data_IF_161276994918
#
_entry.id   IF_161276994918
#
_cell.length_a   1.000
_cell.length_b   1.000
_cell.length_c   1.000
_cell.angle_alpha   90.00
_cell.angle_beta   90.00
_cell.angle_gamma   90.00
#
_symmetry.space_group_name_H-M   'P 1'
#
loop_
_entity.id
_entity.type
_entity.pdbx_description
1 polymer ?
#
# COMPACT_ATOMS: atom_id res chain seq x y z
N UNK A 1 28.18 3.50 20.92
CA UNK A 1 28.67 2.86 19.80
C UNK A 1 27.33 1.33 19.56
N UNK A 2 25.95 2.03 19.60
CA UNK A 2 25.74 0.76 19.05
C UNK A 2 25.79 -0.29 17.91
N UNK A 3 25.53 -1.65 18.18
CA UNK A 3 25.51 -2.40 16.37
C UNK A 3 24.72 -2.02 15.47
N UNK A 4 25.00 -1.69 14.77
CA UNK A 4 24.35 -1.69 13.40
C UNK A 4 23.58 -2.50 13.22
N UNK A 5 21.82 -2.60 12.91
CA UNK A 5 20.87 -3.38 12.96
C UNK A 5 21.75 -5.02 11.83
N UNK A 6 21.91 -5.62 12.18
CA UNK A 6 22.29 -7.64 11.38
C UNK A 6 20.64 -7.96 10.85
N UNK A 7 21.14 -8.12 9.53
CA UNK A 7 19.62 -8.21 8.82
C UNK A 7 19.62 -10.22 9.17
N UNK A 8 18.54 -10.34 9.19
CA UNK A 8 18.17 -11.80 9.73
C UNK A 8 19.19 -12.59 8.45
N UNK A 9 19.08 -14.03 9.07
CA UNK A 9 19.70 -14.83 8.20
C UNK A 9 19.36 -15.40 6.91
N UNK A 10 18.46 -15.37 6.82
CA UNK A 10 17.82 -15.34 5.30
C UNK A 10 18.15 -14.22 4.22
N UNK A 11 18.58 -13.36 4.41
CA UNK A 11 19.27 -12.12 3.97
C UNK A 11 20.79 -12.53 3.41
N UNK A 12 21.45 -13.26 4.20
CA UNK A 12 22.96 -13.64 3.62
C UNK A 12 22.99 -14.94 2.63
N UNK A 13 22.32 -15.64 2.90
CA UNK A 13 21.93 -16.73 1.58
C UNK A 13 21.39 -16.42 0.37
N UNK A 14 20.84 -14.97 0.64
CA UNK A 14 20.39 -14.44 -0.98
C UNK A 14 21.40 -13.88 -1.66
N UNK A 15 22.50 -13.36 -1.07
CA UNK A 15 24.25 -12.68 -1.84
C UNK A 15 24.87 -13.53 -2.71
N UNK A 16 24.83 -14.89 -2.51
CA UNK A 16 25.91 -15.96 -3.57
C UNK A 16 24.76 -16.04 -4.46
N UNK A 17 23.24 -15.72 -4.45
CA UNK A 17 22.33 -16.40 -5.36
C UNK A 17 21.94 -15.17 -6.44
N UNK A 18 22.41 -13.91 -5.88
CA UNK A 18 21.92 -12.68 -6.87
C UNK A 18 23.21 -12.25 -7.97
N UNK A 19 24.21 -12.97 -7.79
CA UNK A 19 25.05 -12.98 -8.51
C UNK A 19 25.62 -14.67 -9.64
N UNK A 20 24.74 -15.39 -9.28
CA UNK A 20 24.80 -16.82 -9.83
C UNK A 20 23.96 -16.13 -11.28
N UNK A 21 23.92 -17.21 -12.23
CA UNK A 21 23.41 -17.24 -13.56
C UNK A 21 21.67 -17.50 -13.38
N UNK A 22 21.34 -17.75 -12.26
CA UNK A 22 19.79 -17.88 -11.86
C UNK A 22 19.46 -16.58 -11.21
N UNK A 23 20.07 -15.70 -10.52
CA UNK A 23 19.71 -14.47 -9.86
C UNK A 23 19.93 -13.37 -10.76
N UNK A 24 20.48 -13.61 -11.88
CA UNK A 24 20.55 -12.89 -13.51
C UNK A 24 19.17 -12.97 -14.11
N UNK A 25 19.20 -14.29 -14.08
CA UNK A 25 17.89 -14.34 -15.37
C UNK A 25 16.91 -14.01 -14.03
N UNK A 26 16.69 -14.14 -13.28
CA UNK A 26 15.53 -13.65 -12.23
C UNK A 26 15.68 -12.09 -12.05
N UNK A 27 16.22 -11.26 -12.06
CA UNK A 27 16.55 -9.99 -12.70
C UNK A 27 15.72 -9.62 -13.80
N UNK A 28 16.04 -10.16 -15.21
CA UNK A 28 15.66 -10.42 -16.09
C UNK A 28 13.84 -10.15 -16.49
N UNK A 29 13.54 -11.39 -15.62
CA UNK A 29 12.08 -11.70 -15.33
C UNK A 29 11.91 -11.07 -14.60
N UNK A 30 11.95 -10.34 -13.23
CA UNK A 30 11.40 -9.10 -12.84
C UNK A 30 11.61 -7.74 -13.91
N UNK A 31 12.52 -7.33 -14.31
CA UNK A 31 11.95 -6.19 -15.10
C UNK A 31 11.40 -6.27 -16.52
N UNK A 32 10.96 -7.56 -17.22
CA UNK A 32 10.10 -7.58 -18.16
C UNK A 32 8.30 -7.85 -17.57
N UNK A 33 8.50 -8.34 -16.15
CA UNK A 33 6.68 -8.06 -15.33
C UNK A 33 6.98 -6.92 -15.18
N UNK A 34 7.83 -5.70 -14.60
CA UNK A 34 7.56 -4.54 -14.67
C UNK A 34 7.13 -3.98 -15.40
N UNK A 35 7.77 -3.83 -16.97
CA UNK A 35 7.61 -3.02 -18.32
C UNK A 35 6.08 -4.04 -18.40
N UNK A 36 6.08 -5.45 -18.65
CA UNK A 36 4.53 -5.94 -18.61
C UNK A 36 3.38 -5.13 -18.23
N UNK A 37 3.96 -5.24 -16.36
CA UNK A 37 2.86 -4.73 -15.86
C UNK A 37 2.27 -3.12 -16.16
N UNK A 38 3.54 -2.16 -16.24
CA UNK A 38 3.10 -0.73 -16.98
C UNK A 38 2.47 -0.89 -18.37
N UNK A 39 2.47 -1.70 -18.96
CA UNK A 39 1.87 -1.94 -20.46
C UNK A 39 0.11 -2.01 -20.41
N UNK A 40 0.32 -3.21 -19.74
CA UNK A 40 -1.05 -3.68 -19.00
C UNK A 40 -1.77 -2.47 -18.41
N UNK A 41 -1.73 -1.83 -17.94
CA UNK A 41 -2.28 -0.56 -16.36
C UNK A 41 -2.38 0.74 -17.26
N UNK A 42 -1.38 0.94 -17.68
CA UNK A 42 -1.80 2.46 -18.35
C UNK A 42 -1.93 2.25 -20.61
N UNK A 43 -3.11 2.75 -20.61
CA UNK A 43 -3.52 2.51 -22.16
C UNK A 43 -2.99 3.46 -22.54
N UNK A 44 -2.31 4.51 -22.36
CA UNK A 44 -1.31 5.42 -23.35
C UNK A 44 0.03 5.03 -23.32
N UNK A 45 0.40 3.56 -23.22
CA UNK A 45 1.73 2.80 -23.67
C UNK A 45 1.63 2.49 -24.86
N UNK A 46 2.22 2.63 -26.04
CA UNK A 46 2.53 2.94 -27.56
C UNK A 46 3.30 1.60 -27.27
N UNK A 47 4.52 1.57 -26.63
CA UNK A 47 5.74 0.62 -26.83
C UNK A 47 6.39 0.00 -25.80
N UNK A 48 6.74 -0.92 -25.59
CA UNK A 48 7.93 -1.29 -24.61
C UNK A 48 9.55 -0.56 -24.57
N UNK A 49 9.50 -0.03 -25.83
CA UNK A 49 10.56 0.97 -25.83
C UNK A 49 10.32 2.12 -25.19
N UNK A 50 9.03 3.01 -25.02
CA UNK A 50 8.92 3.68 -24.38
C UNK A 50 8.72 3.54 -23.41
N UNK A 51 8.17 2.28 -22.53
CA UNK A 51 8.37 2.26 -21.09
C UNK A 51 9.88 2.47 -20.69
N UNK A 52 10.89 1.77 -21.14
CA UNK A 52 11.87 1.49 -21.16
C UNK A 52 13.04 3.04 -20.71
N UNK A 53 12.40 3.83 -21.85
CA UNK A 53 13.39 4.79 -22.19
C UNK A 53 12.17 6.09 -21.31
N UNK A 54 11.22 6.39 -21.63
CA UNK A 54 10.68 7.60 -21.27
C UNK A 54 10.07 7.80 -19.96
N UNK A 55 9.31 6.36 -19.50
CA UNK A 55 8.71 6.42 -18.09
C UNK A 55 9.45 6.44 -17.14
N UNK A 56 9.01 7.65 -16.34
CA UNK A 56 9.91 7.90 -14.71
C UNK A 56 9.91 6.74 -13.61
N UNK A 57 8.57 6.40 -13.89
CA UNK A 57 8.34 5.29 -12.54
C UNK A 57 9.00 4.09 -13.07
N UNK A 58 9.47 3.44 -14.38
CA UNK A 58 10.27 2.10 -14.34
C UNK A 58 11.64 2.59 -14.06
N UNK A 59 11.68 3.92 -14.87
CA UNK A 59 13.33 4.46 -14.19
C UNK A 59 14.25 3.95 -12.24
N UNK A 60 12.75 4.44 -11.93
CA UNK A 60 12.78 4.50 -10.46
C UNK A 60 12.95 3.10 -9.69
N UNK A 61 12.35 2.22 -10.61
CA UNK A 61 12.33 0.72 -10.29
C UNK A 61 13.74 0.28 -10.54
N UNK A 62 14.12 0.35 -11.71
CA UNK A 62 15.14 -0.13 -12.12
C UNK A 62 16.34 0.59 -11.46
N UNK A 63 16.45 1.45 -11.30
CA UNK A 63 17.19 2.34 -10.52
C UNK A 63 17.55 1.83 -9.27
N UNK A 64 16.33 1.59 -8.35
CA UNK A 64 16.13 0.87 -7.11
C UNK A 64 16.37 -0.23 -7.26
N UNK A 65 16.44 -1.49 -7.96
CA UNK A 65 16.83 -3.07 -8.16
C UNK A 65 18.37 -3.03 -8.23
N UNK A 66 18.66 -1.54 -8.82
CA UNK A 66 20.90 -1.96 -8.75
C UNK A 66 20.81 -1.44 -7.30
N UNK A 67 20.37 -0.42 -6.81
CA UNK A 67 20.39 0.53 -5.44
C UNK A 67 20.68 -1.27 -4.44
N UNK A 68 19.56 -1.94 -4.67
CA UNK A 68 19.17 -2.74 -3.57
C UNK A 68 19.76 -3.90 -3.86
N UNK A 69 20.73 -4.30 -4.86
CA UNK A 69 21.80 -5.18 -4.74
C UNK A 69 23.42 -4.59 -4.05
N UNK A 70 23.58 -3.31 -4.24
CA UNK A 70 24.73 -2.91 -3.60
C UNK A 70 24.35 -2.51 -1.56
N UNK A 71 23.45 -2.36 -1.75
CA UNK A 71 22.59 -1.70 -0.45
C UNK A 71 22.81 -3.52 0.66
N UNK A 72 22.25 -4.85 -0.14
CA UNK A 72 22.72 -6.16 0.04
C UNK A 72 23.94 -6.76 0.36
N UNK A 73 25.36 -5.75 -0.67
CA UNK A 73 26.43 -6.17 -0.25
C UNK A 73 27.45 -5.05 0.50
N UNK A 74 26.26 -4.79 1.54
CA UNK A 74 26.91 -3.12 2.45
C UNK A 74 27.52 -2.20 2.31
N UNK A 75 27.39 -1.81 0.40
CA UNK A 75 28.17 -0.88 -0.02
C UNK A 75 27.06 0.37 0.18
N UNK A 76 26.50 0.81 1.29
CA UNK A 76 25.77 1.79 1.84
C UNK A 76 25.85 3.13 0.92
N UNK A 77 26.84 3.93 0.85
CA UNK A 77 26.87 4.78 0.37
C UNK A 77 26.64 4.62 -1.07
N UNK A 78 26.97 3.64 -2.16
CA UNK A 78 26.45 3.63 -3.31
C UNK A 78 25.29 3.54 -3.50
N UNK A 79 24.33 2.57 -2.69
CA UNK A 79 23.02 2.16 -2.37
C UNK A 79 22.50 3.48 -2.42
N UNK A 80 23.00 4.84 -1.56
CA UNK A 80 22.08 5.75 -1.47
C UNK A 80 22.39 6.60 -2.51
N UNK A 81 23.56 6.82 -3.23
CA UNK A 81 24.30 7.53 -4.14
C UNK A 81 23.15 7.48 -5.46
N UNK A 82 22.90 6.07 -5.86
CA UNK A 82 22.29 5.92 -6.68
C UNK A 82 20.49 6.07 -6.77
N UNK A 83 19.98 6.18 -4.88
CA UNK A 83 18.66 6.12 -4.83
C UNK A 83 18.37 8.04 -4.97
N UNK A 84 19.79 8.27 -4.10
CA UNK A 84 19.16 9.87 -4.48
C UNK A 84 19.68 10.39 -5.95
N UNK A 85 20.30 9.94 -7.06
CA UNK A 85 19.90 10.41 -8.24
C UNK A 85 18.57 10.04 -9.32
N UNK A 86 18.11 8.63 -8.32
CA UNK A 86 17.11 8.22 -9.02
C UNK A 86 15.95 9.40 -8.64
N UNK A 87 15.56 9.65 -7.07
CA UNK A 87 14.70 10.71 -6.88
C UNK A 87 14.92 12.00 -7.32
N UNK A 88 16.15 12.35 -8.17
CA UNK A 88 16.40 13.92 -8.71
C UNK A 88 15.85 13.77 -10.09
N UNK A 89 15.84 12.44 -10.73
CA UNK A 89 15.80 12.79 -12.04
C UNK A 89 14.09 11.86 -12.16
N UNK A 90 13.25 11.73 -10.94
CA UNK A 90 11.80 10.61 -11.32
C UNK A 90 10.99 11.22 -10.22
N UNK A 91 11.65 11.98 -9.42
CA UNK A 91 10.74 12.42 -8.21
C UNK A 91 9.89 11.55 -7.31
N UNK A 92 10.92 10.29 -7.74
CA UNK A 92 10.22 9.29 -6.79
C UNK A 92 11.40 8.60 -5.59
N UNK A 93 11.35 8.55 -4.54
CA UNK A 93 11.61 8.31 -3.55
C UNK A 93 11.85 6.73 -3.03
N UNK A 94 12.83 5.72 -3.38
CA UNK A 94 12.75 4.55 -3.27
C UNK A 94 13.77 4.18 -2.21
N UNK A 95 13.90 3.99 -0.91
CA UNK A 95 14.75 3.20 -0.40
C UNK A 95 15.72 2.08 -0.58
N UNK A 96 17.24 1.82 -0.88
CA UNK A 96 17.55 1.04 -1.31
C UNK A 96 16.93 -0.56 -0.45
N UNK A 97 16.81 0.04 1.63
CA UNK A 97 16.91 -1.42 2.11
C UNK A 97 15.19 -1.92 1.63
N UNK A 98 14.45 -1.28 1.05
CA UNK A 98 13.40 -1.82 0.85
C UNK A 98 13.30 -3.09 0.05
N UNK A 99 11.80 -4.11 0.19
CA UNK A 99 12.11 -5.39 -0.14
C UNK A 99 10.72 -5.12 -1.47
N UNK A 100 10.93 -5.19 -2.79
CA UNK A 100 9.80 -5.16 -4.08
C UNK A 100 9.77 -6.34 -4.92
N UNK A 101 8.80 -6.78 -5.12
CA UNK A 101 8.37 -7.87 -5.37
C UNK A 101 8.36 -7.61 -7.17
N UNK A 102 7.76 -8.28 -8.31
CA UNK A 102 7.65 -8.32 -9.81
C UNK A 102 6.43 -7.33 -10.04
N UNK A 103 6.55 -6.48 -11.23
CA UNK A 103 5.14 -6.13 -11.28
C UNK A 103 5.12 -4.53 -10.48
N UNK A 104 5.44 -4.19 -9.77
CA UNK A 104 5.29 -2.74 -9.36
C UNK A 104 5.19 -1.98 -10.57
N UNK A 105 4.16 -1.40 -10.79
CA UNK A 105 3.43 0.06 -11.25
C UNK A 105 3.46 0.99 -10.72
N UNK A 106 3.80 2.27 -10.35
CA UNK A 106 3.77 3.40 -10.22
C UNK A 106 3.56 4.58 -11.20
N UNK A 107 2.11 4.89 -10.81
CA UNK A 107 1.70 5.34 -12.19
C UNK A 107 1.15 7.38 -11.28
N UNK A 108 1.14 7.85 -12.32
CA UNK A 108 2.44 9.60 -12.09
C UNK A 108 3.01 9.74 -11.10
N UNK A 109 3.70 8.76 -10.60
CA UNK A 109 4.94 8.63 -9.68
C UNK A 109 5.38 9.69 -8.62
N UNK A 110 5.08 11.64 -9.05
CA UNK A 110 5.91 12.52 -8.69
C UNK A 110 5.14 12.48 -7.09
N UNK A 111 6.84 12.23 -6.30
CA UNK A 111 6.14 12.75 -4.47
C UNK A 111 6.38 11.28 -3.49
N UNK A 112 6.04 10.08 -4.64
CA UNK A 112 5.90 8.71 -4.17
C UNK A 112 6.82 8.40 -3.08
N UNK A 113 6.63 8.26 -2.03
CA UNK A 113 8.44 7.71 -0.72
C UNK A 113 8.32 6.48 -0.36
N UNK A 114 8.75 5.14 -0.54
CA UNK A 114 9.07 4.05 -0.19
C UNK A 114 10.34 3.79 0.89
N UNK A 115 9.75 3.43 1.79
CA UNK A 115 10.61 3.77 3.33
C UNK A 115 11.72 2.38 3.63
N UNK A 116 12.86 2.52 4.08
CA UNK A 116 13.54 1.83 4.38
C UNK A 116 13.15 0.31 4.60
N UNK A 117 12.30 -0.61 5.50
CA UNK A 117 11.95 -1.30 5.83
C UNK A 117 10.40 -1.85 5.13
N UNK A 118 10.29 -1.29 4.39
CA UNK A 118 8.86 -1.96 3.60
C UNK A 118 9.13 -2.86 2.48
N UNK A 119 8.13 -3.80 2.68
CA UNK A 119 8.14 -4.64 1.67
C UNK A 119 6.98 -4.47 1.20
N UNK A 120 6.99 -4.81 -0.36
CA UNK A 120 5.70 -4.98 -1.64
C UNK A 120 5.58 -6.49 -2.02
N UNK A 121 4.45 -6.88 -1.96
CA UNK A 121 4.52 -7.90 -2.86
C UNK A 121 4.19 -7.89 -4.23
N UNK A 122 4.18 -8.75 -4.94
CA UNK A 122 4.12 -8.71 -6.65
C UNK A 122 2.90 -7.80 -6.80
N UNK A 123 3.00 -7.12 -8.30
CA UNK A 123 1.46 -6.59 -8.87
C UNK A 123 1.36 -5.03 -8.53
N UNK A 124 1.28 -5.12 -7.30
CA UNK A 124 1.26 -3.65 -6.77
C UNK A 124 0.93 -2.85 -7.74
N UNK A 125 0.21 -1.71 -7.42
CA UNK A 125 0.31 0.01 -7.72
C UNK A 125 -0.02 0.74 -7.13
N UNK A 126 0.96 1.50 -7.01
CA UNK A 126 1.02 3.42 -5.84
C UNK A 126 0.74 4.32 -7.11
N UNK A 127 0.02 5.42 -6.30
CA UNK A 127 -0.23 6.84 -7.53
C UNK A 127 0.73 7.34 -6.72
N UNK A 128 0.60 8.65 -8.08
CA UNK A 128 1.56 9.41 -6.81
C UNK A 128 1.11 9.92 -5.95
N UNK A 129 2.38 10.73 -5.00
CA UNK A 129 2.23 11.11 -3.47
C UNK A 129 1.66 10.22 -2.53
N UNK A 130 2.15 8.96 -2.62
CA UNK A 130 2.04 8.20 -2.03
C UNK A 130 3.22 8.22 -0.67
N UNK A 131 3.10 7.80 0.24
CA UNK A 131 4.12 7.62 1.38
C UNK A 131 3.70 6.52 1.92
N UNK A 132 4.64 5.16 2.04
CA UNK A 132 4.61 4.23 3.01
C UNK A 132 5.78 4.22 3.95
N UNK A 133 5.46 4.83 4.93
CA UNK A 133 6.63 5.47 6.27
C UNK A 133 6.36 4.84 7.60
N UNK A 134 7.59 5.06 8.11
CA UNK A 134 7.58 4.61 9.61
C UNK A 134 6.60 5.43 10.56
N UNK A 135 6.98 4.95 11.94
CA UNK A 135 6.55 5.75 12.94
C UNK A 135 7.80 7.00 13.59
N UNK A 136 8.52 6.10 13.10
CA UNK A 136 9.63 7.60 13.09
C UNK A 136 10.66 6.91 14.37
N UNK A 137 10.36 6.16 15.41
CA UNK A 137 10.73 6.06 16.65
C UNK A 137 11.66 4.74 16.91
N UNK A 138 11.18 4.00 16.13
CA UNK A 138 11.10 2.30 16.27
C UNK A 138 12.82 2.22 15.28
N UNK A 139 13.27 1.47 15.78
CA UNK A 139 14.86 0.78 15.17
C UNK A 139 14.28 -0.94 14.49
N UNK A 140 14.89 -1.07 13.75
CA UNK A 140 13.92 -2.30 13.15
C UNK A 140 12.97 -2.11 11.71
N UNK A 141 12.00 -2.85 11.74
CA UNK A 141 10.96 -3.10 10.90
C UNK A 141 9.79 -1.98 11.14
N UNK A 142 9.71 -0.36 10.46
CA UNK A 142 8.72 0.44 11.05
C UNK A 142 8.30 0.72 9.83
N UNK A 143 8.22 0.01 8.59
CA UNK A 143 7.33 0.34 7.20
C UNK A 143 6.88 -0.53 7.25
N UNK A 144 5.45 -0.59 6.71
CA UNK A 144 4.35 -1.08 6.10
C UNK A 144 4.84 -2.31 5.11
N UNK A 145 3.95 -3.47 5.75
CA UNK A 145 4.13 -4.79 4.34
C UNK A 145 2.94 -4.60 3.31
N UNK A 146 3.03 -4.67 2.08
CA UNK A 146 1.74 -4.70 1.35
C UNK A 146 2.24 -6.58 0.74
N UNK A 147 0.88 -6.93 1.19
CA UNK A 147 1.05 -8.17 0.04
C UNK A 147 0.94 -8.07 -1.36
N UNK A 148 0.35 -9.01 -2.07
CA UNK A 148 0.05 -9.20 -3.93
C UNK A 148 -0.99 -8.49 -3.92
N UNK A 149 -0.77 -7.20 -4.97
CA UNK A 149 -1.86 -7.32 -6.15
C UNK A 149 -2.57 -5.99 -5.17
N UNK A 150 -1.76 -5.28 -4.05
CA UNK A 150 -2.40 -4.00 -3.43
C UNK A 150 -2.31 -2.88 -4.09
N UNK A 151 -3.61 -1.84 -4.13
CA UNK A 151 -3.53 -0.62 -4.85
C UNK A 151 -3.91 0.26 -3.51
N UNK A 152 -2.64 1.43 -3.68
CA UNK A 152 -2.46 2.34 -2.87
C UNK A 152 -2.91 3.86 -3.79
N UNK A 153 -4.14 4.17 -3.66
CA UNK A 153 -4.48 5.38 -4.58
C UNK A 153 -3.51 7.13 -4.00
N UNK A 154 -4.00 7.74 -4.82
CA UNK A 154 -3.28 9.02 -5.04
C UNK A 154 -3.24 9.48 -3.55
N UNK A 155 -2.01 10.37 -3.28
CA UNK A 155 -1.69 10.91 -1.68
C UNK A 155 -2.25 10.08 -0.66
N UNK A 156 -2.39 8.79 -0.73
CA UNK A 156 -2.51 7.91 0.95
C UNK A 156 -1.37 7.40 1.59
N UNK A 157 -1.75 7.74 2.37
CA UNK A 157 -0.17 7.04 3.42
C UNK A 157 -0.63 6.24 4.86
N UNK A 158 0.26 4.96 4.05
CA UNK A 158 0.26 3.94 4.81
C UNK A 158 2.11 4.01 5.95
N UNK A 159 1.14 4.11 7.41
CA UNK A 159 2.52 4.62 8.53
C UNK A 159 2.22 4.01 9.25
N UNK A 160 3.49 2.60 9.62
CA UNK A 160 3.83 1.84 10.32
C UNK A 160 3.84 0.30 10.16
N UNK A 161 4.26 -0.84 11.10
CA UNK A 161 5.15 -1.66 10.65
C UNK A 161 4.15 -3.08 10.48
N UNK A 162 2.75 -2.52 10.09
CA UNK A 162 1.64 -3.27 10.05
C UNK A 162 1.25 -3.82 8.47
N UNK A 163 0.52 -5.07 8.25
CA UNK A 163 0.07 -5.74 7.36
C UNK A 163 -1.36 -4.75 5.96
N UNK A 164 -0.53 -4.50 4.79
CA UNK A 164 -1.87 -4.73 3.61
C UNK A 164 -2.03 -5.95 3.55
N UNK A 165 -3.22 -6.50 3.32
CA UNK A 165 -3.54 -7.91 2.90
C UNK A 165 -3.58 -8.06 1.79
N UNK A 166 -3.61 -8.84 0.91
CA UNK A 166 -3.39 -9.17 -0.32
C UNK A 166 -5.01 -8.64 -0.98
N UNK A 167 -4.38 -8.19 -2.26
CA UNK A 167 -5.68 -7.25 -3.33
C UNK A 167 -6.63 -6.07 -2.39
N UNK A 168 -6.08 -5.73 -1.41
CA UNK A 168 -6.84 -4.92 -0.36
C UNK A 168 -6.38 -3.64 -2.09
N UNK A 169 -7.23 -2.81 -1.64
CA UNK A 169 -7.49 -1.03 -1.93
C UNK A 169 -7.57 0.04 -0.63
N UNK A 170 -6.64 0.70 -0.49
CA UNK A 170 -6.81 2.23 -0.14
C UNK A 170 -7.10 3.10 -1.34
N UNK A 171 -7.30 3.98 -0.65
CA UNK A 171 -8.52 4.84 -1.70
C UNK A 171 -7.49 6.12 -1.43
N UNK A 172 -8.00 6.86 -1.97
CA UNK A 172 -7.22 8.47 -2.18
C UNK A 172 -6.77 9.49 -0.99
N UNK A 173 -6.19 9.91 -0.90
CA UNK A 173 -5.80 10.49 0.25
C UNK A 173 -5.83 10.13 2.01
N UNK A 174 -6.13 8.41 2.00
CA UNK A 174 -6.88 7.72 3.06
C UNK A 174 -4.93 7.78 4.20
N UNK A 175 -4.84 7.62 5.03
CA UNK A 175 -4.45 7.74 6.34
C UNK A 175 -4.36 6.59 6.99
N UNK A 176 -3.53 5.46 6.43
CA UNK A 176 -3.73 3.72 7.17
C UNK A 176 -2.78 4.11 8.51
N UNK A 177 -3.53 3.73 9.46
CA UNK A 177 -2.48 3.88 10.75
C UNK A 177 -2.59 2.35 11.54
N UNK A 178 -3.14 1.14 10.64
CA UNK A 178 -3.54 -0.35 11.49
C UNK A 178 -3.61 -1.06 10.25
N UNK A 179 -4.02 -2.46 10.75
CA UNK A 179 -3.52 -3.48 9.46
C UNK A 179 -4.80 -3.39 8.72
N UNK A 180 -4.97 -3.49 7.89
CA UNK A 180 -5.76 -3.69 6.42
C UNK A 180 -6.28 -5.09 5.68
N UNK A 181 -7.33 -5.97 5.95
CA UNK A 181 -7.93 -7.60 5.73
C UNK A 181 -7.40 -7.80 4.05
N UNK A 182 -6.85 -8.88 4.04
CA UNK A 182 -7.22 -8.78 2.36
C UNK A 182 -8.49 -8.66 1.65
N UNK A 183 -8.41 -8.75 0.71
CA UNK A 183 -9.56 -8.62 -0.12
C UNK A 183 -10.77 -7.46 -0.19
N UNK A 184 -9.72 -6.43 0.76
CA UNK A 184 -10.80 -4.84 1.76
C UNK A 184 -10.28 -4.10 0.80
N UNK A 185 -11.42 -2.66 1.40
CA UNK A 185 -10.97 -1.35 0.81
C UNK A 185 -11.34 -0.58 2.05
N UNK A 186 -10.07 0.36 2.20
CA UNK A 186 -10.01 1.26 3.23
C UNK A 186 -9.96 2.59 3.01
N UNK A 187 -10.55 3.58 3.25
CA UNK A 187 -10.89 4.75 3.10
C UNK A 187 -10.96 5.85 4.16
N UNK A 188 -10.37 6.89 4.39
CA UNK A 188 -10.56 8.04 5.16
C UNK A 188 -9.58 8.36 5.91
N UNK A 189 -9.38 9.55 7.01
CA UNK A 189 -8.37 10.17 7.84
C UNK A 189 -8.96 10.22 9.14
N UNK A 190 -8.57 8.94 10.47
CA UNK A 190 -7.90 7.86 9.58
C UNK A 190 -9.05 6.65 9.08
N UNK A 191 -7.90 5.96 8.68
CA UNK A 191 -8.80 5.09 7.09
C UNK A 191 -9.30 3.55 7.96
N UNK A 192 -10.81 3.40 7.72
CA UNK A 192 -11.43 2.65 8.11
C UNK A 192 -11.82 1.27 6.88
N UNK A 193 -12.03 0.42 7.33
CA UNK A 193 -12.18 -0.85 6.18
C UNK A 193 -13.83 -0.52 5.80
N UNK A 194 -14.12 -0.22 4.59
CA UNK A 194 -15.60 -0.13 4.28
C UNK A 194 -16.15 -1.25 3.47
N UNK A 195 -15.32 -1.64 2.86
CA UNK A 195 -15.74 -3.23 1.81
C UNK A 195 -14.69 -4.38 2.28
N UNK A 196 -15.15 -5.72 2.63
CA UNK A 196 -14.38 -6.84 2.51
C UNK A 196 -15.27 -7.58 1.81
N UNK A 197 -14.26 -8.54 0.80
CA UNK A 197 -14.60 -9.34 0.32
C UNK A 197 -15.71 -9.04 -1.21
N UNK A 198 -16.01 -7.90 -1.72
CA UNK A 198 -16.89 -7.20 -2.36
C UNK A 198 -18.35 -6.78 -1.62
N UNK A 199 -18.42 -6.99 -0.06
CA UNK A 199 -19.34 -6.62 0.50
C UNK A 199 -19.11 -5.21 1.54
N UNK A 200 -20.46 -4.75 1.10
CA UNK A 200 -20.29 -3.17 2.67
C UNK A 200 -19.82 -3.85 3.51
N UNK A 201 -19.58 -3.62 4.69
CA UNK A 201 -18.73 -3.31 6.17
C UNK A 201 -19.77 -2.52 6.95
N UNK A 202 -20.36 -2.79 7.51
CA UNK A 202 -21.44 -1.61 8.51
C UNK A 202 -20.37 -1.59 9.45
N UNK A 203 -20.08 0.34 9.61
CA UNK A 203 -19.43 0.63 10.44
C UNK A 203 -19.57 0.24 12.06
N UNK A 204 -20.74 -0.06 12.26
CA UNK A 204 -21.67 -0.64 13.61
C UNK A 204 -21.02 -2.02 14.11
N UNK A 205 -20.61 -2.97 13.00
CA UNK A 205 -19.94 -4.40 13.17
C UNK A 205 -18.67 -4.39 13.33
N UNK A 206 -18.01 -2.98 13.17
CA UNK A 206 -16.88 -2.85 13.83
C UNK A 206 -16.10 -2.63 15.21
N UNK A 207 -16.19 -3.80 15.64
CA UNK A 207 -15.11 -4.11 17.14
C UNK A 207 -15.62 -3.50 18.46
N UNK A 208 -15.70 -4.31 19.24
CA UNK A 208 -15.20 -4.86 20.27
C UNK A 208 -13.76 -4.07 21.18
N UNK A 209 -12.66 -4.06 20.30
CA UNK A 209 -11.13 -4.09 20.39
C UNK A 209 -10.65 -2.82 20.44
N UNK A 210 -11.14 -2.30 19.48
CA UNK A 210 -10.62 -0.46 19.45
C UNK A 210 -11.24 0.61 20.11
N UNK A 211 -10.61 1.37 20.41
CA UNK A 211 -10.99 2.86 21.46
C UNK A 211 -11.96 3.28 20.78
N UNK A 212 -13.54 3.61 20.69
CA UNK A 212 -13.98 3.87 19.46
C UNK A 212 -13.64 5.40 19.44
N UNK A 213 -13.59 5.66 18.00
CA UNK A 213 -13.76 7.07 18.11
C UNK A 213 -15.27 7.86 18.70
N UNK A 214 -15.58 8.52 19.25
CA UNK A 214 -16.29 9.19 19.88
C UNK A 214 -17.33 9.63 19.10
N UNK A 215 -16.82 9.97 17.70
CA UNK A 215 -18.37 10.50 16.82
C UNK A 215 -18.64 9.16 16.04
N UNK A 216 -17.62 8.34 15.88
CA UNK A 216 -17.98 7.19 15.13
C UNK A 216 -19.39 6.36 16.35
N UNK A 217 -19.13 6.57 17.15
CA UNK A 217 -20.04 5.77 18.48
C UNK A 217 -21.26 6.71 17.89
N UNK A 218 -21.30 7.72 17.84
CA UNK A 218 -22.39 9.01 18.13
C UNK A 218 -23.15 8.68 16.85
N UNK A 219 -22.68 8.86 16.05
CA UNK A 219 -23.42 8.72 14.35
C UNK A 219 -23.79 7.07 14.38
N UNK A 220 -23.28 5.98 14.79
CA UNK A 220 -24.02 4.80 14.78
C UNK A 220 -25.01 4.91 15.96
N UNK A 221 -25.11 5.48 17.03
CA UNK A 221 -26.08 5.69 17.65
C UNK A 221 -27.80 6.37 17.20
N UNK A 222 -27.03 7.49 16.67
CA UNK A 222 -27.51 8.11 15.63
C UNK A 222 -28.59 7.45 14.48
N UNK A 223 -27.91 6.66 13.91
CA UNK A 223 -28.61 5.65 13.20
C UNK A 223 -29.61 4.43 13.69
N UNK A 224 -29.11 3.76 14.54
CA UNK A 224 -30.25 3.02 15.39
C UNK A 224 -31.40 3.56 15.78
N UNK A 225 -30.80 4.76 16.04
CA UNK A 225 -32.22 5.43 16.83
C UNK A 225 -33.33 6.35 15.91
N UNK A 226 -32.56 6.15 14.45
CA UNK A 226 -33.35 6.46 13.33
C UNK A 226 -34.15 5.67 12.69
N UNK A 227 -33.59 4.18 12.92
CA UNK A 227 -34.44 2.90 12.15
C UNK A 227 -35.02 2.80 13.53
N UNK A 228 -34.75 2.99 14.79
CA UNK A 228 -36.45 3.01 15.81
C UNK A 228 -37.35 3.28 15.29
N UNK A 229 -36.95 4.90 15.09
CA UNK A 229 -38.03 5.69 15.12
C UNK A 229 -38.74 5.68 13.86
N UNK A 230 -38.14 5.34 12.83
CA UNK A 230 -38.61 5.11 11.09
C UNK A 230 -39.75 4.15 11.74
N UNK A 231 -39.20 2.40 12.28
CA UNK A 231 -40.04 1.42 12.56
C UNK A 231 -41.27 1.56 13.14
N UNK A 232 -41.17 2.73 14.10
CA UNK A 232 -42.30 3.14 15.07
C UNK A 232 -43.24 4.04 14.07
N UNK A 233 -42.83 4.82 13.18
CA UNK A 233 -43.44 5.71 12.51
C UNK A 233 -44.71 4.72 11.85
N UNK A 234 -43.77 3.76 10.87
CA UNK A 234 -44.40 2.93 10.29
C UNK A 234 -45.25 1.64 10.78
N UNK A 235 -45.46 1.41 11.69
CA UNK A 235 -46.49 0.87 13.01
C UNK A 235 -47.73 1.81 13.43
N UNK A 236 -47.31 3.00 13.58
CA UNK A 236 -48.23 4.18 14.19
C UNK A 236 -49.05 4.34 12.53
N UNK A 237 -48.89 4.55 11.05
CA UNK A 237 -49.33 4.43 9.63
C UNK A 237 -50.18 3.20 9.52
N UNK A 238 -49.71 1.78 10.39
CA UNK A 238 -50.49 0.80 9.99
C UNK A 238 -51.95 1.17 11.35
N UNK A 239 -51.65 1.78 12.16
CA UNK A 239 -52.84 1.47 13.44
C UNK A 239 -53.72 2.87 12.49
N UNK A 240 -53.38 4.04 11.97
CA UNK A 240 -54.12 4.86 11.44
C UNK A 240 -54.87 4.48 10.24
N UNK A 241 -54.09 3.46 9.45
CA UNK A 241 -54.92 2.70 8.43
C UNK A 241 -56.31 1.97 8.80
N UNK A 242 -55.92 1.11 9.61
CA UNK A 242 -56.86 0.12 10.24
C UNK A 242 -58.16 0.91 11.12
N UNK A 243 -57.42 2.17 11.83
CA UNK A 243 -58.32 3.26 12.57
C UNK A 243 -59.54 3.55 11.15
N UNK A 244 -59.02 4.19 10.38
CA UNK A 244 -59.36 4.73 9.54
C UNK A 244 -60.57 3.62 8.25
N UNK A 245 -60.62 2.49 8.51
CA UNK A 245 -61.36 1.74 7.78
C UNK A 245 -62.85 1.23 8.70
N UNK A 246 -62.62 2.04 10.24
CA UNK A 246 -64.21 1.59 10.72
C UNK A 246 -64.72 2.92 10.88
#
# INVERSE_FOLDING_TARGET
MEPWYEPPSSVMQTEAFLFSEKGRKRMFDKIKADIKSVRERDPAVKSDLEVFFLYPSFKAVRAYRRAHKWYLKKHYFIARWISQRALRKTGIEIHPGATIGKGLFIDHGSGVVIGETTEIGDYCTLYQNVTLGGTGKDTGKRHPTLGNNVMVGSGARVLGPFKVGDNAKIAANAVVLSEVPSNSTAVGVPARVVRRDGQRVNACDLDQIHIPDPVAQQICALQSRLETMQSEIDLLREELKENNIK
#
